data_IF_607236550417
#
_entry.id   IF_607236550417
#
_cell.length_a   1.000
_cell.length_b   1.000
_cell.length_c   1.000
_cell.angle_alpha   90.00
_cell.angle_beta   90.00
_cell.angle_gamma   90.00
#
_symmetry.space_group_name_H-M   'P 1'
#
loop_
_entity.id
_entity.type
_entity.pdbx_description
1 polymer ?
#
# COMPACT_ATOMS: atom_id res chain seq x y z
N UNK A 1 12.37 -7.76 -14.34
CA UNK A 1 11.75 -8.06 -12.74
C UNK A 1 11.37 -6.60 -12.81
N UNK A 2 9.47 -6.74 -12.70
CA UNK A 2 8.59 -5.93 -12.67
C UNK A 2 8.63 -5.07 -11.03
N UNK A 3 8.27 -3.80 -10.83
CA UNK A 3 8.54 -3.15 -9.29
C UNK A 3 7.49 -4.04 -8.75
N UNK A 4 7.80 -4.82 -7.90
CA UNK A 4 6.60 -5.50 -7.19
C UNK A 4 6.68 -5.13 -5.78
N UNK A 5 5.30 -4.77 -5.31
CA UNK A 5 5.38 -4.39 -3.57
C UNK A 5 5.75 -5.19 -2.97
N UNK A 6 5.55 -6.77 -2.69
CA UNK A 6 5.33 -7.50 -1.81
C UNK A 6 7.37 -8.24 -2.18
N UNK A 7 7.63 -7.92 -2.96
CA UNK A 7 8.68 -9.09 -3.65
C UNK A 7 8.00 -9.61 -4.60
N UNK A 8 9.10 -10.08 -5.57
CA UNK A 8 8.62 -10.98 -6.56
C UNK A 8 9.91 -12.85 -6.35
N UNK A 9 9.59 -13.00 -5.30
CA UNK A 9 10.50 -14.17 -4.77
C UNK A 9 9.46 -15.06 -4.91
N UNK A 10 9.59 -16.37 -4.88
CA UNK A 10 8.92 -17.89 -4.63
C UNK A 10 7.88 -17.47 -5.38
N UNK A 11 7.24 -17.41 -6.77
CA UNK A 11 6.37 -17.21 -7.68
C UNK A 11 5.36 -16.07 -7.11
N UNK A 12 5.41 -14.84 -6.38
CA UNK A 12 4.71 -14.02 -5.74
C UNK A 12 4.03 -14.48 -4.26
N UNK A 13 4.58 -15.67 -3.34
CA UNK A 13 4.45 -16.15 -2.34
C UNK A 13 3.92 -14.79 -1.65
N UNK A 14 4.41 -13.91 -1.46
CA UNK A 14 4.37 -12.84 -0.48
C UNK A 14 2.79 -12.19 -0.59
N UNK A 15 2.70 -12.29 -1.79
CA UNK A 15 0.91 -11.73 -1.82
C UNK A 15 -0.45 -13.08 -1.36
N UNK A 16 0.48 -14.01 -0.94
CA UNK A 16 -0.57 -14.92 -0.25
C UNK A 16 -1.37 -14.65 0.77
N UNK A 17 -2.97 -14.58 1.02
CA UNK A 17 -3.46 -14.11 2.25
C UNK A 17 -4.29 -15.66 2.92
N UNK A 18 -3.94 -16.32 2.59
CA UNK A 18 -4.62 -17.68 2.95
C UNK A 18 -4.34 -17.59 4.58
N UNK A 19 -3.49 -17.52 5.19
CA UNK A 19 -3.17 -17.15 6.44
C UNK A 19 -3.86 -16.07 7.21
N UNK A 20 -5.12 -15.56 6.84
CA UNK A 20 -5.85 -14.38 7.25
C UNK A 20 -4.65 -12.89 6.74
N UNK A 21 -5.77 -12.31 6.13
CA UNK A 21 -5.11 -10.79 5.38
C UNK A 21 -4.05 -10.08 6.75
N UNK A 22 -4.69 -10.00 8.35
CA UNK A 22 -3.77 -9.13 9.09
C UNK A 22 -2.47 -10.09 9.21
N UNK A 23 -2.23 -11.19 9.19
CA UNK A 23 -1.70 -12.07 9.03
C UNK A 23 -0.27 -12.51 8.02
N UNK A 24 -0.87 -11.22 7.03
CA UNK A 24 0.50 -11.20 6.03
C UNK A 24 1.05 -9.70 5.88
N UNK A 25 2.36 -10.19 6.57
CA UNK A 25 3.23 -8.73 6.33
C UNK A 25 3.08 -7.61 5.54
N UNK A 26 2.97 -7.60 4.01
CA UNK A 26 3.23 -6.76 2.76
C UNK A 26 1.79 -6.72 3.21
N UNK A 27 0.41 -6.78 3.53
CA UNK A 27 -0.23 -6.68 3.56
C UNK A 27 -1.07 -5.20 4.70
N UNK A 28 -0.69 -5.74 5.89
CA UNK A 28 -0.28 -4.87 7.07
C UNK A 28 0.48 -3.50 6.37
N UNK A 29 1.73 -3.60 5.63
CA UNK A 29 2.24 -2.55 5.02
C UNK A 29 1.36 -1.64 4.27
N UNK A 30 0.25 -2.47 3.39
CA UNK A 30 -0.22 -1.65 2.17
C UNK A 30 -1.43 -1.18 2.98
N UNK A 31 -1.68 -1.41 4.04
CA UNK A 31 -2.68 -0.67 5.15
C UNK A 31 -2.18 0.70 5.46
N UNK A 32 -0.90 0.75 5.93
CA UNK A 32 -0.03 1.56 6.52
C UNK A 32 0.08 3.21 5.30
N UNK A 33 0.18 2.47 3.71
CA UNK A 33 0.46 3.58 2.97
C UNK A 33 -1.48 4.22 2.66
N UNK A 34 -2.39 3.67 3.01
CA UNK A 34 -3.47 4.19 2.75
C UNK A 34 -4.10 5.27 3.51
N UNK A 35 -3.52 5.64 5.04
CA UNK A 35 -4.01 6.83 5.30
C UNK A 35 -2.81 8.13 4.84
N UNK A 36 -1.83 7.82 4.51
CA UNK A 36 -0.63 8.82 3.63
C UNK A 36 -1.06 9.25 2.28
N UNK A 37 -1.57 8.05 1.56
CA UNK A 37 -2.09 8.82 0.51
C UNK A 37 -3.66 9.08 0.54
N UNK A 38 -4.43 8.92 1.46
CA UNK A 38 -5.89 9.81 1.82
C UNK A 38 -5.49 11.17 2.56
N UNK A 39 -4.57 11.43 3.07
CA UNK A 39 -4.47 13.08 3.48
C UNK A 39 -3.60 13.62 2.55
N UNK A 40 -2.92 13.04 1.47
CA UNK A 40 -2.26 13.35 0.50
C UNK A 40 -3.10 14.20 -0.53
N UNK A 41 -4.39 13.39 -0.56
CA UNK A 41 -5.49 13.50 -1.82
C UNK A 41 -6.39 14.85 -1.23
N UNK A 42 -6.85 14.53 -0.08
CA UNK A 42 -8.04 15.85 0.31
C UNK A 42 -7.36 16.66 0.26
N UNK A 43 -5.65 17.00 1.06
CA UNK A 43 -4.53 18.00 1.08
C UNK A 43 -4.53 18.80 -0.31
N UNK A 44 -4.29 18.10 -0.84
CA UNK A 44 -3.54 18.55 -2.39
C UNK A 44 -4.40 19.52 -3.37
N UNK A 45 -6.20 19.07 -3.79
CA UNK A 45 -6.79 20.18 -3.70
C UNK A 45 -7.10 21.49 -3.16
N UNK A 46 -6.89 21.49 -1.52
CA UNK A 46 -6.74 22.39 -0.67
C UNK A 46 -5.90 23.55 -1.09
N UNK A 47 -4.82 23.19 -1.00
CA UNK A 47 -3.34 23.47 -1.26
C UNK A 47 -3.28 24.35 -2.62
N UNK A 48 -3.77 23.90 -3.52
CA UNK A 48 -3.85 24.44 -5.02
C UNK A 48 -5.06 25.71 -5.13
N UNK A 49 -5.98 25.33 -3.82
CA UNK A 49 -7.22 26.53 -4.46
C UNK A 49 -6.72 28.06 -3.46
N UNK A 50 -5.52 27.39 -2.39
CA UNK A 50 -5.11 27.89 -1.66
C UNK A 50 -4.01 29.30 -1.88
N UNK A 51 -3.23 29.23 -3.16
CA UNK A 51 -2.29 29.66 -3.55
C UNK A 51 -2.36 30.00 -5.02
#
# INVERSE_FOLDING_TARGET
MSLAFCGNENNSAAYNVEKGVLNNGCFVDALNVVPHVFLLFITFPILFIGF
#
